data_IF_548049250667
#
_entry.id   IF_548049250667
#
_cell.length_a   1.000
_cell.length_b   1.000
_cell.length_c   1.000
_cell.angle_alpha   90.00
_cell.angle_beta   90.00
_cell.angle_gamma   90.00
#
_symmetry.space_group_name_H-M   'P 1'
#
loop_
_entity.id
_entity.type
_entity.pdbx_description
1 polymer ?
#
# COMPACT_ATOMS: atom_id res chain seq x y z
N UNK A 1 6.43 -4.95 24.22
CA UNK A 1 7.99 -5.11 23.96
C UNK A 1 8.42 -5.53 22.58
N UNK A 2 7.01 -5.78 22.06
CA UNK A 2 7.58 -5.97 20.25
C UNK A 2 7.29 -4.65 20.02
N UNK A 3 6.39 -3.86 20.14
CA UNK A 3 6.54 -2.73 19.46
C UNK A 3 8.02 -1.58 18.86
N UNK A 4 8.79 -2.26 20.22
CA UNK A 4 9.92 -1.23 20.16
C UNK A 4 11.09 -1.10 19.27
N UNK A 5 10.87 -3.18 19.14
CA UNK A 5 11.96 -3.82 17.54
C UNK A 5 11.55 -3.10 16.69
N UNK A 6 10.29 -2.76 16.21
CA UNK A 6 10.46 -2.21 14.59
C UNK A 6 11.10 -0.76 14.17
N UNK A 7 10.96 -0.06 15.47
CA UNK A 7 11.77 1.14 15.43
C UNK A 7 13.18 1.63 14.97
N UNK A 8 13.76 0.48 15.62
CA UNK A 8 15.36 0.46 15.94
C UNK A 8 15.89 -0.09 14.67
N UNK A 9 15.35 -1.37 13.99
CA UNK A 9 16.09 -2.25 12.57
C UNK A 9 16.30 -1.04 11.70
N UNK A 10 15.46 0.47 11.66
CA UNK A 10 15.54 0.96 10.67
C UNK A 10 16.49 2.05 10.94
N UNK A 11 16.75 2.21 12.08
CA UNK A 11 18.01 3.54 12.50
C UNK A 11 19.35 3.02 12.51
N UNK A 12 19.65 1.55 13.23
CA UNK A 12 20.60 1.14 13.32
C UNK A 12 21.37 1.03 11.08
N UNK A 13 20.44 0.48 10.98
CA UNK A 13 21.10 0.28 9.19
C UNK A 13 21.09 1.55 8.78
N UNK A 14 20.58 3.11 8.73
CA UNK A 14 20.59 4.11 8.77
C UNK A 14 22.17 4.61 9.56
N UNK A 15 22.47 4.49 10.64
CA UNK A 15 23.61 4.58 11.13
C UNK A 15 24.68 3.53 10.47
N UNK A 16 25.05 2.31 10.33
CA UNK A 16 25.63 1.75 9.35
C UNK A 16 25.94 2.22 8.31
N UNK A 17 25.04 2.71 7.04
CA UNK A 17 24.63 3.06 6.10
C UNK A 17 25.54 4.64 6.38
N UNK A 18 25.03 5.73 6.90
CA UNK A 18 25.74 6.92 7.16
C UNK A 18 27.69 6.72 7.52
N UNK A 19 27.96 5.57 8.73
CA UNK A 19 29.09 4.94 9.09
C UNK A 19 30.10 4.74 7.85
N UNK A 20 29.22 4.37 7.04
CA UNK A 20 29.84 3.14 5.68
C UNK A 20 30.22 4.37 4.73
N UNK A 21 29.33 5.37 4.55
CA UNK A 21 29.42 6.43 3.88
C UNK A 21 30.28 7.17 4.27
N UNK A 22 30.17 7.64 5.23
CA UNK A 22 30.91 8.63 6.00
C UNK A 22 33.16 7.90 5.52
N UNK A 23 33.00 6.68 5.97
CA UNK A 23 33.99 6.01 5.86
C UNK A 23 34.68 6.08 4.36
N UNK A 24 33.91 5.57 3.56
CA UNK A 24 34.51 5.66 2.17
C UNK A 24 34.08 7.28 1.28
N UNK A 25 33.41 7.95 1.80
CA UNK A 25 34.20 9.46 1.85
C UNK A 25 36.07 10.46 2.33
N UNK A 26 36.07 9.91 3.44
CA UNK A 26 36.79 9.96 4.07
C UNK A 26 38.58 9.36 3.61
N UNK A 27 38.32 7.91 2.94
CA UNK A 27 39.13 7.31 2.86
C UNK A 27 39.24 7.37 1.37
N UNK A 28 38.07 7.65 0.48
CA UNK A 28 38.22 7.58 -0.52
C UNK A 28 38.56 8.75 -1.32
N UNK A 29 38.47 10.26 -0.56
CA UNK A 29 38.99 11.30 -0.79
C UNK A 29 40.64 11.75 -0.58
N UNK A 30 40.62 10.80 0.67
CA UNK A 30 42.63 11.23 0.88
C UNK A 30 42.94 10.49 0.02
N UNK A 31 43.06 8.99 -1.14
CA UNK A 31 43.36 8.30 -1.97
C UNK A 31 43.21 8.73 -2.80
N UNK A 32 42.06 9.67 -3.64
CA UNK A 32 42.54 10.64 -4.53
C UNK A 32 43.01 11.50 -4.65
N UNK A 33 42.84 12.61 -3.73
CA UNK A 33 43.72 13.76 -3.74
C UNK A 33 44.76 13.58 -3.70
N UNK A 34 45.57 12.57 -3.27
CA UNK A 34 46.85 11.78 -3.94
C UNK A 34 47.45 12.47 -5.18
N UNK A 35 46.51 11.70 -6.06
CA UNK A 35 46.86 11.49 -7.37
C UNK A 35 46.26 12.59 -8.77
N UNK A 36 45.19 13.56 -7.93
CA UNK A 36 45.16 14.52 -9.16
C UNK A 36 45.73 15.83 -9.65
N UNK A 37 46.08 15.54 -10.87
CA UNK A 37 46.85 16.77 -11.41
C UNK A 37 45.96 18.37 -12.41
N UNK A 38 45.94 19.17 -11.59
CA UNK A 38 46.74 20.09 -10.49
C UNK A 38 46.38 19.65 -9.55
N UNK A 39 47.15 20.05 -8.90
CA UNK A 39 47.62 19.80 -7.22
C UNK A 39 46.02 20.36 -6.56
N UNK A 40 45.52 19.73 -5.57
CA UNK A 40 44.09 20.13 -5.21
C UNK A 40 44.63 20.77 -3.80
N UNK A 41 43.86 21.66 -3.40
CA UNK A 41 44.63 22.27 -1.93
C UNK A 41 44.66 20.66 -1.03
N UNK A 42 45.44 20.61 -0.05
CA UNK A 42 45.55 19.30 1.10
C UNK A 42 44.07 19.13 1.65
N UNK A 43 43.69 18.35 1.76
CA UNK A 43 42.19 18.10 2.88
C UNK A 43 42.38 18.80 3.73
N UNK A 44 42.15 19.86 4.54
CA UNK A 44 41.93 20.41 5.62
C UNK A 44 40.91 20.26 6.41
N UNK A 45 40.75 20.27 7.34
CA UNK A 45 39.86 20.10 8.47
C UNK A 45 38.47 20.92 8.41
N UNK A 46 38.55 21.67 7.49
CA UNK A 46 37.63 22.12 6.81
C UNK A 46 36.57 21.01 5.84
N UNK A 47 37.59 20.39 5.00
CA UNK A 47 37.10 19.32 4.11
C UNK A 47 36.22 18.31 4.65
N UNK A 48 37.16 17.70 6.05
CA UNK A 48 36.35 16.96 6.57
C UNK A 48 35.48 17.49 7.53
N UNK A 49 35.14 18.48 7.93
CA UNK A 49 33.75 19.01 8.29
C UNK A 49 32.64 18.75 7.34
N UNK A 50 32.82 19.25 6.31
CA UNK A 50 31.93 19.48 5.22
C UNK A 50 31.47 17.82 4.54
N UNK A 51 32.59 17.01 4.81
CA UNK A 51 32.38 15.49 4.36
C UNK A 51 31.08 15.01 5.23
N UNK A 52 31.62 15.03 7.01
CA UNK A 52 30.56 14.44 7.86
C UNK A 52 29.21 15.12 7.62
N UNK A 53 29.13 16.40 7.25
CA UNK A 53 28.17 17.27 7.05
C UNK A 53 27.33 16.53 5.93
N UNK A 54 27.92 16.21 4.51
CA UNK A 54 27.66 15.61 3.70
C UNK A 54 26.75 14.34 4.38
N UNK A 55 27.66 12.89 4.93
CA UNK A 55 27.23 12.05 5.22
C UNK A 55 26.06 12.59 6.09
N UNK A 56 25.92 13.34 7.42
CA UNK A 56 24.90 13.26 8.25
C UNK A 56 23.50 14.02 7.56
N UNK A 57 23.81 14.20 6.22
CA UNK A 57 22.53 14.63 5.51
C UNK A 57 21.58 13.60 5.18
N UNK A 58 22.19 12.30 5.15
CA UNK A 58 21.73 10.86 4.92
C UNK A 58 20.36 10.30 5.37
N UNK A 59 20.53 10.66 6.41
CA UNK A 59 19.17 10.54 7.62
C UNK A 59 17.69 11.15 6.75
N UNK A 60 17.61 12.02 6.37
CA UNK A 60 16.53 13.42 6.29
C UNK A 60 16.61 12.29 4.88
N UNK A 61 16.79 10.98 4.06
CA UNK A 61 16.48 10.41 3.14
C UNK A 61 14.75 9.80 3.28
N UNK A 62 14.73 9.59 4.83
CA UNK A 62 13.35 8.79 5.08
C UNK A 62 12.16 10.17 5.43
N UNK A 63 12.99 11.45 6.27
CA UNK A 63 11.60 12.60 6.17
C UNK A 63 11.65 13.44 5.77
N UNK A 64 12.79 13.87 4.57
CA UNK A 64 12.36 15.24 3.72
C UNK A 64 13.64 14.83 2.33
N UNK A 65 13.18 14.10 1.37
CA UNK A 65 14.27 13.85 0.65
C UNK A 65 14.42 15.22 -0.12
N UNK A 66 13.54 15.86 -0.30
CA UNK A 66 13.67 17.38 -0.89
C UNK A 66 15.30 18.28 -0.17
N UNK A 67 14.83 18.19 1.04
CA UNK A 67 15.49 18.82 2.24
C UNK A 67 17.16 18.06 2.18
N UNK A 68 17.05 16.74 2.15
CA UNK A 68 18.20 15.86 2.05
C UNK A 68 19.30 16.15 0.34
N UNK A 69 18.57 16.21 -0.67
CA UNK A 69 18.93 17.09 -1.97
C UNK A 69 19.51 18.30 -1.57
N UNK A 70 18.78 19.50 -1.26
CA UNK A 70 19.22 20.83 -1.01
C UNK A 70 20.59 20.71 -0.26
N UNK A 71 20.41 19.99 0.55
CA UNK A 71 21.42 20.34 1.77
C UNK A 71 23.02 19.37 0.59
N UNK A 72 22.44 18.70 0.05
CA UNK A 72 24.19 17.94 -0.52
C UNK A 72 24.58 18.37 -1.83
N UNK A 73 23.63 19.64 -2.32
CA UNK A 73 24.18 19.74 -3.44
C UNK A 73 24.53 21.27 -3.20
N UNK A 74 23.98 21.70 -1.76
CA UNK A 74 24.59 23.12 -1.32
C UNK A 74 26.56 23.00 -1.16
N UNK A 75 26.33 21.78 -0.25
CA UNK A 75 27.67 21.12 0.47
C UNK A 75 28.59 20.72 -0.44
N UNK A 76 27.93 20.30 -1.64
CA UNK A 76 28.78 19.30 -2.84
C UNK A 76 29.21 20.79 -3.53
N UNK A 77 28.67 21.94 -3.85
CA UNK A 77 28.60 22.78 -4.57
C UNK A 77 29.54 23.52 -4.19
N UNK A 78 29.28 23.53 -2.53
CA UNK A 78 30.69 24.92 -1.75
C UNK A 78 31.92 24.07 -1.85
N UNK A 79 31.88 22.61 -1.47
CA UNK A 79 33.31 21.48 -1.54
C UNK A 79 34.31 21.90 -2.88
N UNK A 80 33.02 21.80 -4.48
CA UNK A 80 34.11 22.11 -5.38
C UNK A 80 34.06 23.59 -5.66
N UNK A 81 33.67 24.89 -5.09
CA UNK A 81 34.10 26.24 -5.37
C UNK A 81 35.14 26.92 -4.05
N UNK A 82 35.73 25.27 -3.16
CA UNK A 82 36.75 25.48 -2.59
C UNK A 82 38.03 24.83 -3.59
N UNK A 83 37.91 24.42 -4.57
CA UNK A 83 38.96 23.54 -5.45
C UNK A 83 39.74 22.04 -4.55
N UNK A 84 38.80 21.73 -3.89
CA UNK A 84 38.75 20.01 -3.35
C UNK A 84 39.06 19.21 -4.22
N UNK A 85 39.42 18.11 -4.35
CA UNK A 85 39.61 17.10 -5.20
C UNK A 85 38.00 16.33 -5.24
N UNK A 86 37.80 16.23 -6.80
CA UNK A 86 37.03 15.51 -7.49
C UNK A 86 36.84 13.88 -6.82
N UNK A 87 36.24 13.66 -5.64
CA UNK A 87 36.45 12.17 -5.08
C UNK A 87 34.70 11.76 -4.97
N UNK A 88 34.69 10.71 -4.21
CA UNK A 88 33.20 10.02 -4.19
C UNK A 88 32.44 11.16 -3.44
N UNK A 89 32.49 12.25 -3.46
CA UNK A 89 31.44 13.11 -2.50
C UNK A 89 30.06 13.41 -3.47
N UNK A 90 30.10 12.85 -4.67
CA UNK A 90 28.75 12.66 -5.47
C UNK A 90 28.22 11.43 -5.14
N UNK A 91 28.06 10.65 -4.06
CA UNK A 91 27.64 9.70 -3.84
C UNK A 91 26.40 10.35 -3.28
N UNK A 92 25.97 10.89 -2.31
CA UNK A 92 25.16 11.67 -1.60
C UNK A 92 24.25 11.96 -2.55
N UNK A 93 24.47 12.98 -3.33
CA UNK A 93 23.90 13.47 -4.72
C UNK A 93 23.33 12.57 -5.38
N UNK A 94 23.73 11.51 -5.94
CA UNK A 94 23.20 10.14 -6.39
C UNK A 94 21.97 9.47 -5.32
N UNK A 95 22.27 9.43 -4.15
CA UNK A 95 21.51 8.64 -3.32
C UNK A 95 19.98 9.37 -3.23
N UNK A 96 20.53 11.13 -2.50
CA UNK A 96 19.20 11.84 -2.99
C UNK A 96 18.46 11.84 -3.95
N UNK A 97 19.24 12.01 -5.24
CA UNK A 97 17.91 11.91 -6.58
C UNK A 97 17.29 10.71 -6.55
N UNK A 98 17.62 9.51 -5.99
CA UNK A 98 17.19 8.69 -6.43
C UNK A 98 16.34 8.66 -5.00
N UNK A 99 16.02 9.01 -4.24
CA UNK A 99 14.97 9.24 -3.19
C UNK A 99 13.89 10.09 -2.97
N UNK A 100 14.64 11.29 -4.07
CA UNK A 100 13.25 12.04 -4.50
C UNK A 100 12.67 11.75 -5.61
N UNK A 101 13.38 10.97 -6.63
CA UNK A 101 12.69 10.39 -7.68
C UNK A 101 11.24 9.27 -7.36
N UNK A 102 11.85 8.37 -6.17
CA UNK A 102 10.97 7.65 -5.42
C UNK A 102 9.87 7.86 -4.65
N UNK A 103 9.96 9.36 -4.19
CA UNK A 103 8.99 9.73 -3.34
C UNK A 103 8.10 10.47 -3.88
N UNK A 104 8.50 11.43 -5.24
CA UNK A 104 7.77 12.49 -5.40
C UNK A 104 6.82 12.74 -6.88
N UNK A 105 6.36 13.79 -6.92
CA UNK A 105 5.39 13.93 -8.57
C UNK A 105 6.76 14.52 -9.57
N UNK A 106 6.54 14.03 -11.07
CA UNK A 106 7.38 13.79 -12.08
C UNK A 106 7.96 15.30 -12.32
N UNK A 107 6.88 16.68 -11.78
CA UNK A 107 6.89 17.99 -11.80
C UNK A 107 7.94 18.80 -10.35
N UNK A 108 8.01 17.85 -9.51
CA UNK A 108 8.41 18.52 -8.27
C UNK A 108 10.02 17.72 -8.20
N UNK A 109 10.08 16.18 -8.75
CA UNK A 109 11.56 16.15 -8.76
C UNK A 109 12.28 16.50 -10.35
N UNK A 110 11.83 17.28 -11.26
CA UNK A 110 12.28 17.99 -12.43
C UNK A 110 12.45 19.82 -11.93
N UNK A 111 11.82 19.95 -11.05
CA UNK A 111 12.16 21.70 -10.50
C UNK A 111 13.49 21.22 -9.49
N UNK A 112 13.35 20.15 -8.39
CA UNK A 112 14.31 19.92 -7.81
C UNK A 112 15.29 19.69 -8.60
N UNK A 113 15.86 18.90 -9.66
CA UNK A 113 17.02 18.57 -9.99
C UNK A 113 17.22 19.42 -10.59
N UNK A 114 16.88 20.44 -11.00
CA UNK A 114 17.17 21.73 -11.33
C UNK A 114 17.73 22.69 -10.86
N UNK A 115 17.40 22.96 -9.45
CA UNK A 115 17.73 23.45 -8.51
C UNK A 115 19.35 22.75 -7.91
N UNK A 116 19.18 21.53 -8.08
CA UNK A 116 20.72 20.89 -7.55
C UNK A 116 21.64 20.82 -8.90
N UNK A 117 21.15 20.72 -9.91
CA UNK A 117 22.67 21.08 -11.06
C UNK A 117 22.61 22.43 -11.18
N UNK A 118 21.72 22.88 -10.56
CA UNK A 118 22.05 24.56 -10.84
C UNK A 118 23.57 24.98 -9.80
N UNK A 119 22.93 24.34 -8.43
CA UNK A 119 23.61 24.78 -7.92
C UNK A 119 25.13 23.78 -7.64
N UNK A 120 25.41 23.15 -7.92
CA UNK A 120 26.59 22.25 -8.33
C UNK A 120 27.04 23.02 -9.22
N UNK A 121 26.31 23.63 -10.45
CA UNK A 121 26.55 24.52 -11.46
C UNK A 121 27.97 25.59 -11.56
N UNK A 122 27.08 26.27 -10.32
CA UNK A 122 27.55 27.79 -9.29
C UNK A 122 28.43 27.35 -8.75
N UNK A 123 28.56 25.68 -8.31
CA UNK A 123 29.81 25.75 -7.24
C UNK A 123 31.14 25.17 -8.08
N UNK A 124 31.06 24.88 -9.34
CA UNK A 124 31.97 24.54 -10.19
C UNK A 124 32.35 26.09 -11.15
N UNK A 125 31.21 26.87 -11.49
CA UNK A 125 32.04 28.15 -11.67
C UNK A 125 32.83 28.44 -11.05
N UNK A 126 32.51 28.91 -10.16
CA UNK A 126 33.37 29.51 -8.54
C UNK A 126 34.51 28.74 -8.64
N UNK A 127 34.62 27.48 -8.81
CA UNK A 127 36.07 26.96 -8.67
C UNK A 127 36.82 27.26 -10.15
N UNK A 128 36.31 27.08 -11.19
CA UNK A 128 37.06 28.05 -12.73
C UNK A 128 37.53 28.96 -12.34
N UNK A 129 36.61 29.82 -11.83
CA UNK A 129 37.22 31.27 -11.58
C UNK A 129 38.21 31.28 -10.76
N UNK A 130 38.05 30.97 -9.81
CA UNK A 130 39.00 30.74 -8.72
C UNK A 130 40.57 30.10 -9.39
N UNK A 131 40.61 29.12 -10.24
CA UNK A 131 41.35 28.38 -11.27
C UNK A 131 41.79 27.30 -10.30
N UNK A 132 40.69 26.85 -9.83
CA UNK A 132 40.91 25.45 -9.14
C UNK A 132 40.09 24.16 -10.31
N UNK A 133 39.58 24.68 -11.30
CA UNK A 133 39.34 24.06 -11.67
C UNK A 133 40.34 23.90 -13.60
N UNK A 134 40.05 23.13 -14.68
CA UNK A 134 40.71 23.08 -15.65
C UNK A 134 39.89 23.47 -16.93
N UNK A 135 39.84 24.70 -17.36
CA UNK A 135 38.74 25.20 -18.71
C UNK A 135 39.06 24.27 -19.26
N UNK A 136 38.29 24.79 -21.07
CA UNK A 136 37.95 24.10 -21.89
C UNK A 136 36.93 23.09 -21.79
N UNK A 137 37.33 21.95 -22.50
CA UNK A 137 36.90 21.00 -22.55
C UNK A 137 36.78 19.51 -21.59
N UNK A 138 37.92 19.67 -20.88
CA UNK A 138 37.98 19.06 -19.22
C UNK A 138 36.44 19.96 -18.35
N UNK A 139 36.14 20.69 -18.35
CA UNK A 139 35.06 21.41 -17.56
C UNK A 139 33.87 20.98 -18.52
N UNK A 140 33.61 20.91 -20.06
CA UNK A 140 32.49 20.45 -20.43
C UNK A 140 31.83 19.16 -19.76
N UNK A 141 33.50 17.84 -19.79
CA UNK A 141 33.30 16.74 -19.15
C UNK A 141 32.81 16.46 -18.03
N UNK A 142 32.97 17.78 -17.15
CA UNK A 142 32.62 17.66 -15.35
C UNK A 142 31.32 17.76 -15.11
N UNK A 143 30.72 19.17 -16.39
CA UNK A 143 29.57 19.43 -16.29
C UNK A 143 28.15 18.28 -17.17
N UNK A 144 28.50 17.78 -17.91
CA UNK A 144 27.83 16.87 -18.28
C UNK A 144 28.15 15.45 -17.20
N UNK A 145 29.25 15.34 -16.50
CA UNK A 145 29.22 14.41 -15.48
C UNK A 145 28.25 14.92 -14.35
N UNK A 146 28.20 15.73 -14.38
CA UNK A 146 27.80 16.64 -13.18
C UNK A 146 26.20 16.02 -13.21
N UNK A 147 25.63 16.33 -14.77
CA UNK A 147 24.22 17.12 -15.28
C UNK A 147 23.57 14.77 -15.01
N UNK A 148 24.53 14.08 -15.81
CA UNK A 148 24.37 12.86 -15.30
C UNK A 148 24.13 12.32 -14.53
N UNK A 149 24.79 12.50 -13.06
CA UNK A 149 25.03 12.11 -11.79
C UNK A 149 23.23 13.10 -11.23
N UNK A 150 22.85 13.91 -11.44
CA UNK A 150 21.38 14.32 -10.90
C UNK A 150 20.25 13.91 -11.04
N UNK A 151 20.50 13.54 -12.91
CA UNK A 151 19.08 13.62 -13.71
C UNK A 151 19.07 11.75 -13.85
N UNK A 152 20.30 11.08 -14.09
CA UNK A 152 19.93 9.63 -14.06
C UNK A 152 19.30 9.12 -12.95
N UNK A 153 19.69 9.20 -11.78
CA UNK A 153 19.21 8.56 -10.46
C UNK A 153 17.90 8.72 -9.92
N UNK A 154 17.45 10.16 -10.49
CA UNK A 154 15.73 10.51 -10.37
C UNK A 154 15.19 10.15 -11.31
N UNK A 155 15.56 10.01 -12.78
CA UNK A 155 14.47 9.07 -13.82
C UNK A 155 14.61 7.56 -13.37
N UNK A 156 15.68 7.31 -12.88
CA UNK A 156 15.61 5.66 -12.52
C UNK A 156 14.64 5.02 -11.50
N UNK A 157 14.86 6.37 -10.33
CA UNK A 157 13.81 6.39 -9.31
C UNK A 157 12.30 6.92 -10.12
N UNK A 158 11.74 7.28 -11.03
CA UNK A 158 10.75 7.82 -11.23
C UNK A 158 10.22 6.64 -11.99
N UNK A 159 11.05 5.72 -12.67
CA UNK A 159 10.70 4.69 -13.79
C UNK A 159 10.48 3.43 -12.67
N UNK A 160 11.18 3.39 -11.77
CA UNK A 160 10.93 2.27 -10.41
C UNK A 160 9.40 2.59 -10.19
N UNK A 161 9.23 4.08 -9.71
CA UNK A 161 7.91 4.35 -9.41
C UNK A 161 6.44 4.05 -9.81
N UNK A 162 6.90 4.12 -11.51
CA UNK A 162 5.94 3.86 -12.29
C UNK A 162 5.81 2.26 -12.49
N UNK A 163 6.75 1.92 -12.61
CA UNK A 163 6.39 0.56 -12.63
C UNK A 163 5.61 -0.24 -11.37
N UNK A 164 6.21 0.35 -10.25
CA UNK A 164 5.39 -0.34 -9.11
C UNK A 164 4.27 0.28 -9.16
N UNK A 165 3.68 1.23 -9.63
CA UNK A 165 2.25 1.45 -10.14
C UNK A 165 1.12 0.40 -11.11
N UNK A 166 2.30 0.60 -12.45
CA UNK A 166 1.84 -0.33 -13.44
C UNK A 166 1.58 -1.44 -13.01
N UNK A 167 2.55 -2.03 -12.39
CA UNK A 167 2.45 -3.72 -11.45
C UNK A 167 1.52 -4.26 -10.94
N UNK A 168 1.15 -2.88 -9.84
CA UNK A 168 0.05 -3.01 -8.70
C UNK A 168 -1.65 -2.79 -9.30
N UNK A 169 -1.25 -1.91 -10.40
CA UNK A 169 -2.65 -1.88 -11.53
C UNK A 169 -2.96 -3.14 -12.12
N UNK A 170 -1.66 -4.03 -12.99
CA UNK A 170 -1.96 -5.13 -13.40
C UNK A 170 -2.42 -5.84 -12.44
N UNK A 171 -1.90 -6.35 -11.79
CA UNK A 171 -2.28 -7.46 -9.99
C UNK A 171 -3.96 -7.23 -9.91
N UNK A 172 -4.59 -6.00 -9.95
CA UNK A 172 -5.56 -5.59 -9.69
C UNK A 172 -6.76 -6.06 -10.36
N UNK A 173 -5.90 -5.99 -11.95
CA UNK A 173 -6.79 -6.20 -13.19
C UNK A 173 -6.98 -7.65 -13.33
N UNK A 174 -5.73 -8.44 -13.29
CA UNK A 174 -5.82 -9.95 -13.30
C UNK A 174 -6.71 -10.75 -12.28
N UNK A 175 -6.80 -9.78 -11.06
CA UNK A 175 -7.73 -10.64 -9.83
C UNK A 175 -9.36 -10.10 -10.13
N UNK A 176 -9.45 -8.69 -10.72
CA UNK A 176 -11.27 -8.73 -11.65
C UNK A 176 -11.11 -9.39 -12.46
N UNK A 177 -10.20 -10.09 -13.71
CA UNK A 177 -10.31 -11.03 -14.76
C UNK A 177 -10.73 -12.53 -14.18
N UNK A 178 -10.20 -13.16 -13.23
CA UNK A 178 -10.04 -14.04 -12.42
C UNK A 178 -11.69 -14.03 -12.04
N UNK A 179 -11.54 -13.27 -11.46
CA UNK A 179 -13.22 -13.33 -10.54
C UNK A 179 -14.35 -13.17 -11.65
N UNK A 180 -14.08 -13.05 -13.02
CA UNK A 180 -15.50 -12.64 -13.93
C UNK A 180 -15.39 -14.04 -14.74
N UNK A 181 -14.06 -14.50 -14.92
CA UNK A 181 -14.12 -15.75 -15.46
C UNK A 181 -14.63 -16.94 -14.30
N UNK A 182 -14.50 -17.10 -13.31
CA UNK A 182 -15.24 -17.89 -12.54
C UNK A 182 -16.27 -17.75 -12.47
N UNK A 183 -16.82 -16.81 -12.44
CA UNK A 183 -18.55 -16.01 -12.54
C UNK A 183 -19.12 -16.87 -14.04
N UNK A 184 -18.13 -16.43 -14.91
CA UNK A 184 -19.04 -17.15 -16.27
C UNK A 184 -18.69 -18.68 -16.27
N UNK A 185 -18.01 -19.10 -15.24
CA UNK A 185 -17.81 -19.99 -15.10
C UNK A 185 -19.08 -20.99 -14.82
N UNK A 186 -19.09 -20.41 -13.47
CA UNK A 186 -19.98 -21.09 -12.48
C UNK A 186 -21.77 -20.81 -13.58
N UNK A 187 -21.77 -19.74 -14.04
CA UNK A 187 -23.12 -19.69 -14.55
C UNK A 187 -23.26 -20.75 -15.82
N UNK A 188 -22.25 -21.20 -16.47
CA UNK A 188 -22.03 -22.16 -16.87
C UNK A 188 -22.21 -23.57 -16.55
N UNK A 189 -22.04 -23.88 -15.50
CA UNK A 189 -22.09 -24.99 -14.52
C UNK A 189 -23.29 -25.04 -14.26
N UNK A 190 -24.11 -24.02 -13.52
CA UNK A 190 -25.07 -23.88 -13.42
C UNK A 190 -26.27 -24.40 -14.46
N UNK A 191 -26.24 -23.64 -15.81
CA UNK A 191 -26.64 -23.50 -16.82
C UNK A 191 -26.73 -25.19 -17.45
N UNK A 192 -25.62 -25.66 -17.13
CA UNK A 192 -25.92 -27.11 -17.81
C UNK A 192 -26.69 -27.92 -16.77
N UNK A 193 -26.54 -27.47 -15.58
CA UNK A 193 -27.31 -28.65 -14.71
C UNK A 193 -28.72 -28.40 -14.82
N UNK A 194 -28.80 -27.24 -14.89
CA UNK A 194 -30.71 -26.32 -15.07
C UNK A 194 -30.91 -27.37 -16.77
N UNK A 195 -29.90 -27.15 -17.40
CA UNK A 195 -30.32 -27.35 -18.71
C UNK A 195 -31.25 -28.96 -18.65
N UNK A 196 -29.94 -29.92 -18.10
CA UNK A 196 -30.37 -31.12 -18.58
C UNK A 196 -31.87 -31.76 -17.45
N UNK A 197 -31.60 -30.89 -16.16
CA UNK A 197 -33.15 -31.18 -15.28
C UNK A 197 -33.99 -30.93 -16.41
N UNK A 198 -34.06 -29.52 -16.30
CA UNK A 198 -35.20 -29.22 -17.83
C UNK A 198 -35.59 -29.82 -18.78
N UNK A 199 -34.68 -30.63 -19.24
CA UNK A 199 -34.75 -31.92 -20.53
C UNK A 199 -35.80 -32.79 -20.21
N UNK A 200 -35.14 -33.42 -18.89
CA UNK A 200 -35.51 -34.53 -18.48
C UNK A 200 -37.12 -34.13 -17.85
N UNK A 201 -37.15 -33.62 -17.04
CA UNK A 201 -38.67 -32.87 -16.98
C UNK A 201 -40.17 -32.67 -17.47
N UNK A 202 -39.30 -31.80 -18.84
CA UNK A 202 -40.31 -32.21 -20.24
C UNK A 202 -40.37 -33.57 -20.73
N UNK A 203 -39.50 -33.97 -20.72
CA UNK A 203 -39.70 -35.30 -21.66
C UNK A 203 -40.73 -35.72 -20.93
N UNK A 204 -40.47 -36.16 -19.38
CA UNK A 204 -41.73 -37.01 -18.73
C UNK A 204 -42.73 -36.31 -18.20
N UNK A 205 -42.83 -34.96 -18.48
CA UNK A 205 -43.95 -34.18 -18.44
C UNK A 205 -45.02 -34.60 -19.90
N UNK A 206 -44.64 -34.65 -20.72
CA UNK A 206 -45.13 -34.91 -22.07
C UNK A 206 -45.51 -36.50 -22.25
N UNK A 207 -44.28 -37.62 -21.49
CA UNK A 207 -45.10 -38.75 -21.33
C UNK A 207 -46.45 -39.19 -20.36
N UNK A 208 -46.39 -38.59 -19.09
CA UNK A 208 -47.48 -38.35 -18.57
C UNK A 208 -48.79 -37.94 -19.31
N UNK A 209 -48.54 -36.76 -19.54
CA UNK A 209 -49.93 -36.28 -20.48
C UNK A 209 -50.28 -37.14 -21.80
N UNK A 210 -49.27 -38.13 -22.09
CA UNK A 210 -49.63 -38.77 -23.35
C UNK A 210 -50.37 -40.11 -22.57
N UNK A 211 -49.84 -39.95 -21.55
CA UNK A 211 -50.66 -41.72 -20.73
C UNK A 211 -51.43 -41.91 -19.85
N UNK A 212 -52.19 -40.41 -19.77
CA UNK A 212 -53.08 -40.10 -18.33
C UNK A 212 -54.18 -40.48 -18.39
N UNK A 213 -55.20 -40.77 -19.99
CA UNK A 213 -55.86 -41.38 -20.12
C UNK A 213 -56.11 -42.58 -20.20
N UNK A 214 -55.09 -43.27 -20.32
CA UNK A 214 -55.33 -44.77 -20.97
C UNK A 214 -54.63 -45.55 -19.80
N UNK A 215 -53.43 -45.03 -18.91
CA UNK A 215 -52.88 -46.05 -17.87
C UNK A 215 -52.21 -44.81 -17.18
N UNK A 216 -53.00 -44.29 -16.33
CA UNK A 216 -52.62 -43.74 -14.95
C UNK A 216 -51.82 -44.05 -14.11
N UNK A 217 -51.93 -44.98 -14.11
CA UNK A 217 -50.44 -45.78 -13.16
C UNK A 217 -49.34 -45.40 -13.94
N UNK A 218 -48.97 -45.41 -14.77
CA UNK A 218 -47.92 -45.08 -15.87
C UNK A 218 -47.85 -43.03 -15.41
N UNK A 219 -48.79 -42.38 -15.63
CA UNK A 219 -48.76 -41.29 -15.54
C UNK A 219 -48.57 -40.87 -14.02
N UNK A 220 -48.57 -41.34 -12.87
CA UNK A 220 -48.17 -41.18 -11.40
C UNK A 220 -46.81 -41.66 -11.78
N UNK A 221 -46.28 -43.09 -12.25
CA UNK A 221 -44.63 -43.21 -12.48
C UNK A 221 -43.88 -41.83 -13.05
N UNK A 222 -44.15 -41.37 -13.92
CA UNK A 222 -43.76 -40.34 -14.65
C UNK A 222 -43.65 -38.85 -13.70
N UNK A 223 -44.90 -38.73 -13.25
CA UNK A 223 -45.06 -37.64 -12.40
C UNK A 223 -43.81 -37.42 -10.72
N UNK A 224 -44.01 -38.93 -10.52
CA UNK A 224 -42.96 -39.16 -9.16
C UNK A 224 -41.71 -39.06 -9.72
N UNK A 225 -41.13 -39.52 -11.20
CA UNK A 225 -39.62 -39.05 -11.39
C UNK A 225 -39.24 -37.75 -11.65
N UNK A 226 -40.30 -36.97 -12.32
CA UNK A 226 -40.19 -35.51 -12.05
C UNK A 226 -39.90 -34.68 -10.87
N UNK A 227 -40.78 -35.54 -9.75
CA UNK A 227 -40.70 -35.29 -8.34
C UNK A 227 -39.49 -34.92 -7.66
N UNK A 228 -38.59 -36.16 -8.48
CA UNK A 228 -37.45 -36.52 -7.65
C UNK A 228 -36.06 -35.75 -8.63
N UNK A 229 -36.42 -35.96 -10.23
CA UNK A 229 -35.41 -35.23 -10.58
C UNK A 229 -35.42 -33.44 -10.10
N UNK A 230 -36.40 -32.80 -9.94
CA UNK A 230 -36.29 -31.42 -9.34
C UNK A 230 -36.15 -31.60 -8.19
N UNK A 231 -36.02 -32.79 -7.55
CA UNK A 231 -35.20 -32.31 -5.90
C UNK A 231 -33.83 -32.51 -5.78
N UNK A 232 -33.25 -33.85 -6.79
CA UNK A 232 -32.22 -33.52 -6.82
C UNK A 232 -31.35 -32.79 -7.24
N UNK A 233 -32.27 -32.07 -8.63
CA UNK A 233 -31.14 -30.83 -8.92
C UNK A 233 -31.13 -30.04 -8.07
N UNK A 234 -32.14 -29.44 -7.38
CA UNK A 234 -32.19 -28.20 -6.48
C UNK A 234 -30.94 -28.67 -5.22
N UNK A 235 -31.01 -29.81 -4.59
CA UNK A 235 -29.63 -30.36 -4.00
C UNK A 235 -28.58 -30.28 -4.15
N UNK A 236 -28.23 -30.83 -5.72
CA UNK A 236 -26.99 -30.09 -6.28
C UNK A 236 -27.11 -28.68 -6.66
N UNK A 237 -27.53 -28.08 -6.55
CA UNK A 237 -27.33 -26.80 -6.71
C UNK A 237 -27.56 -26.05 -5.40
N UNK A 238 -27.57 -26.41 -4.63
CA UNK A 238 -27.55 -26.03 -3.11
C UNK A 238 -25.88 -26.66 -2.61
N UNK A 239 -25.70 -27.40 -3.12
CA UNK A 239 -24.46 -28.12 -3.02
C UNK A 239 -23.38 -27.37 -3.37
N UNK A 240 -23.53 -26.87 -4.36
CA UNK A 240 -22.07 -26.23 -5.53
C UNK A 240 -22.31 -24.76 -4.81
N UNK A 241 -23.26 -24.24 -4.47
CA UNK A 241 -23.31 -23.08 -3.66
C UNK A 241 -22.65 -23.30 -2.19
N UNK A 242 -22.91 -24.04 -2.18
CA UNK A 242 -22.60 -23.90 -0.38
C UNK A 242 -20.86 -24.09 -0.57
N UNK A 243 -20.37 -24.66 -1.75
CA UNK A 243 -18.81 -24.82 -1.79
C UNK A 243 -18.59 -23.63 -2.03
N UNK A 244 -19.07 -22.96 -2.66
CA UNK A 244 -18.65 -21.16 -3.04
C UNK A 244 -18.39 -20.22 -2.29
N UNK A 245 -19.62 -20.84 -1.01
CA UNK A 245 -20.10 -19.66 0.12
C UNK A 245 -18.84 -20.02 1.04
N UNK A 246 -18.45 -21.24 1.38
CA UNK A 246 -17.28 -21.71 2.11
C UNK A 246 -15.86 -21.37 1.43
N UNK A 247 -16.13 -21.71 0.03
CA UNK A 247 -14.51 -20.93 -0.03
C UNK A 247 -14.18 -19.08 0.16
N UNK A 248 -15.48 -18.69 0.02
CA UNK A 248 -15.79 -17.25 0.15
C UNK A 248 -15.46 -16.69 1.92
N UNK A 249 -15.21 -17.78 2.57
CA UNK A 249 -15.19 -17.17 3.83
C UNK A 249 -13.70 -17.36 4.68
N UNK A 250 -12.64 -18.76 3.60
CA UNK A 250 -11.82 -18.66 3.85
C UNK A 250 -10.68 -17.41 2.99
N UNK A 251 -11.27 -16.50 2.71
CA UNK A 251 -10.37 -15.02 1.85
C UNK A 251 -10.63 -14.41 3.47
N UNK A 252 -9.47 -13.92 4.25
CA UNK A 252 -9.62 -12.91 4.93
C UNK A 252 -9.87 -11.40 5.00
N UNK A 253 -10.20 -10.63 4.18
CA UNK A 253 -10.98 -10.18 3.03
C UNK A 253 -12.49 -10.27 4.37
N UNK A 254 -12.87 -11.32 4.06
CA UNK A 254 -14.17 -11.71 4.30
C UNK A 254 -14.45 -11.93 5.58
N UNK A 255 -13.69 -12.36 6.15
CA UNK A 255 -13.22 -12.48 7.57
C UNK A 255 -13.93 -11.22 8.76
N UNK A 256 -13.34 -9.67 7.86
CA UNK A 256 -13.45 -8.79 8.75
C UNK A 256 -14.99 -8.12 8.83
N UNK A 257 -15.97 -8.65 7.69
CA UNK A 257 -17.09 -8.50 7.72
C UNK A 257 -17.95 -9.26 8.07
N UNK A 258 -17.75 -10.31 8.70
CA UNK A 258 -18.64 -11.46 9.60
C UNK A 258 -18.58 -10.84 10.98
N UNK A 259 -17.44 -10.60 11.23
CA UNK A 259 -17.21 -10.06 12.97
C UNK A 259 -17.75 -9.01 12.98
N UNK A 260 -17.71 -8.01 12.46
CA UNK A 260 -18.46 -6.50 12.24
C UNK A 260 -20.24 -6.70 12.61
N UNK A 261 -20.66 -8.02 11.50
CA UNK A 261 -21.80 -8.52 11.58
C UNK A 261 -22.34 -8.98 12.60
N UNK A 262 -21.65 -9.85 13.34
CA UNK A 262 -21.84 -10.45 14.95
C UNK A 262 -22.19 -9.59 15.63
N UNK A 263 -20.84 -8.56 16.10
CA UNK A 263 -20.92 -7.45 16.90
C UNK A 263 -22.08 -6.72 16.82
N UNK A 264 -22.91 -6.43 15.65
CA UNK A 264 -23.87 -5.63 15.48
C UNK A 264 -25.33 -6.11 16.01
N UNK A 265 -25.36 -7.74 15.69
CA UNK A 265 -26.32 -8.78 16.35
C UNK A 265 -26.24 -8.61 17.56
N UNK A 266 -24.80 -8.83 18.60
CA UNK A 266 -24.65 -8.55 20.05
C UNK A 266 -25.33 -7.58 20.72
N UNK A 267 -25.00 -6.46 19.81
CA UNK A 267 -25.37 -4.76 20.47
C UNK A 267 -27.06 -4.79 20.16
N UNK A 268 -27.93 -5.72 19.03
CA UNK A 268 -28.78 -5.31 18.73
C UNK A 268 -29.54 -6.30 20.13
N UNK A 269 -29.14 -7.58 20.84
CA UNK A 269 -30.14 -8.59 21.49
C UNK A 269 -29.51 -7.95 23.08
N UNK A 270 -28.79 -7.52 23.32
CA UNK A 270 -28.49 -6.65 24.44
C UNK A 270 -28.97 -5.18 24.91
N UNK A 271 -29.52 -4.90 23.85
CA UNK A 271 -31.31 -3.59 23.86
C UNK A 271 -32.19 -4.14 24.29
N UNK A 272 -32.32 -5.23 23.83
CA UNK A 272 -33.79 -5.96 23.43
C UNK A 272 -33.77 -6.26 25.30
N UNK A 273 -32.70 -6.96 25.76
CA UNK A 273 -32.80 -7.59 27.19
C UNK A 273 -32.76 -6.57 28.29
N UNK A 274 -32.74 -5.69 27.83
CA UNK A 274 -32.22 -4.24 28.93
C UNK A 274 -33.44 -3.12 28.63
N UNK A 275 -34.85 -3.76 28.00
CA UNK A 275 -36.19 -2.89 28.01
C UNK A 275 -37.04 -4.24 28.70
N UNK A 276 -36.94 -5.56 28.93
CA UNK A 276 -37.40 -5.93 29.92
C UNK A 276 -37.57 -6.82 31.76
N UNK A 277 -36.46 -5.75 31.77
CA UNK A 277 -36.47 -5.59 33.45
C UNK A 277 -37.37 -4.85 33.95
N UNK A 278 -38.88 -3.86 33.74
CA UNK A 278 -39.09 -3.20 33.92
C UNK A 278 -41.04 -3.65 34.28
N UNK A 279 -41.32 -5.02 35.19
CA UNK A 279 -42.29 -4.89 35.94
C UNK A 279 -41.97 -6.52 37.07
N UNK A 280 -41.98 -6.09 38.21
CA UNK A 280 -42.27 -6.40 39.40
C UNK A 280 -41.57 -6.44 40.94
N UNK A 281 -42.56 -5.67 41.73
CA UNK A 281 -42.24 -5.77 43.32
C UNK A 281 -42.57 -4.05 43.73
N UNK A 282 -43.58 -4.08 44.64
CA UNK A 282 -43.50 -2.50 45.45
C UNK A 282 -44.91 -2.25 46.03
N UNK A 283 -45.49 -3.01 46.83
CA UNK A 283 -46.86 -2.71 47.63
C UNK A 283 -47.05 -1.14 48.07
N UNK A 284 -47.82 -1.08 49.00
CA UNK A 284 -48.89 0.28 49.44
C UNK A 284 -48.37 0.50 50.66
N UNK A 285 -48.13 2.18 50.78
CA UNK A 285 -47.99 2.08 52.13
C UNK A 285 -48.39 3.95 52.26
N UNK A 286 -49.37 4.04 52.45
CA UNK A 286 -50.40 5.26 52.85
C UNK A 286 -49.68 6.29 53.90
N UNK A 287 -50.23 7.40 53.88
CA UNK A 287 -50.43 8.02 54.91
C UNK A 287 -51.70 9.13 55.24
N UNK A 288 -51.78 9.26 56.64
CA UNK A 288 -52.69 9.65 57.73
C UNK A 288 -53.20 11.12 57.31
N UNK A 289 -54.76 11.15 56.67
CA UNK A 289 -54.81 12.63 57.32
C UNK A 289 -56.08 12.71 58.03
N UNK A 290 -55.78 13.24 59.05
CA UNK A 290 -56.63 14.22 60.47
C UNK A 290 -57.47 15.02 59.67
N UNK A 291 -58.91 15.24 59.63
CA UNK A 291 -59.56 16.49 59.95
C UNK A 291 -60.96 16.33 60.08
N UNK A 292 -61.73 16.17 61.13
CA UNK A 292 -62.24 16.91 61.85
C UNK A 292 -63.93 16.90 61.58
N UNK A 293 -64.83 16.53 62.63
CA UNK A 293 -66.12 16.78 62.89
C UNK A 293 -67.31 16.55 62.26
N UNK A 294 -68.07 15.77 62.44
CA UNK A 294 -69.42 15.96 62.47
C UNK A 294 -70.14 16.35 62.88
N UNK A 295 -71.65 16.58 62.13
CA UNK A 295 -72.72 15.70 62.02
C UNK A 295 -73.86 15.66 61.16
N UNK A 296 -74.55 15.11 60.39
CA UNK A 296 -75.82 14.55 61.05
C UNK A 296 -77.27 15.06 60.07
N UNK A 297 -77.87 14.57 59.85
CA UNK A 297 -78.95 13.59 59.11
C UNK A 297 -80.07 14.63 58.91
N UNK A 298 -80.61 14.37 57.07
CA UNK A 298 -81.93 13.61 56.94
C UNK A 298 -81.79 13.74 55.25
#
# INVERSE_FOLDING_TARGET
MVEARRGIFPVIGDLLFTAFTAAALLRGSGEVGADQVPPSRPLDAFAYVLLALLAAAIPLRRRAPLAMLMATSLLLGGYLGTGYPHGPAFFPVIVSGLAVGLRHDQRTTSRAVGVCVLLIFLGSVVALLRGYADGGWKFGITMIGTVASCTVPAFVGALIRLNRIASAQAKEEATRRRIEQERLRMAREVHDVVGHSRSIISLQAAVALHVLDRRPEQAQVALEAIRRTSVDALDELRATLALTRAGRRADPAAAADSVTAAASAAATTSAAAASSTDTREGGPAGPARRLTSRPGPR
#
